data_IF_227721242355
#
_entry.id   IF_227721242355
#
_cell.length_a   1.000
_cell.length_b   1.000
_cell.length_c   1.000
_cell.angle_alpha   90.00
_cell.angle_beta   90.00
_cell.angle_gamma   90.00
#
_symmetry.space_group_name_H-M   'P 1'
#
loop_
_entity.id
_entity.type
_entity.pdbx_description
1 polymer ?
#
# COMPACT_ATOMS: atom_id res chain seq x y z
N UNK A 1 15.98 51.81 2.17
CA UNK A 1 15.09 51.87 1.11
C UNK A 1 15.67 50.91 0.46
N UNK A 2 17.27 50.06 1.04
CA UNK A 2 17.85 48.87 0.63
C UNK A 2 17.45 47.66 1.66
N UNK A 3 17.10 48.03 2.48
CA UNK A 3 16.35 47.31 3.47
C UNK A 3 15.51 46.84 3.08
N UNK A 4 14.56 47.43 2.39
CA UNK A 4 13.12 47.26 2.17
C UNK A 4 13.18 46.48 0.74
N UNK A 5 14.11 46.39 -0.25
CA UNK A 5 14.10 45.86 -1.03
C UNK A 5 14.97 44.03 -1.11
N UNK A 6 15.43 43.91 -0.38
CA UNK A 6 15.84 43.03 0.49
C UNK A 6 14.90 41.82 1.51
N UNK A 7 13.88 42.27 1.87
CA UNK A 7 13.05 41.33 2.67
C UNK A 7 12.08 40.88 1.48
N UNK A 8 11.53 41.56 0.63
CA UNK A 8 10.56 41.66 -0.35
C UNK A 8 11.02 40.31 -1.40
N UNK A 9 12.16 40.10 -1.40
CA UNK A 9 13.24 39.16 -2.37
C UNK A 9 13.29 37.88 -1.23
N UNK A 10 13.24 37.85 0.05
CA UNK A 10 13.35 36.18 0.88
C UNK A 10 11.59 36.26 1.23
N UNK A 11 11.02 36.87 1.01
CA UNK A 11 9.45 36.84 1.06
C UNK A 11 9.34 35.85 -0.25
N UNK A 12 9.19 36.36 -1.63
CA UNK A 12 9.08 35.40 -2.87
C UNK A 12 9.82 34.29 -2.69
N UNK A 13 11.23 34.43 -2.39
CA UNK A 13 11.99 33.00 -2.23
C UNK A 13 11.44 31.73 -1.22
N UNK A 14 10.28 32.20 0.14
CA UNK A 14 9.90 31.62 1.24
C UNK A 14 9.02 31.24 0.08
N UNK A 15 7.89 31.85 -0.80
CA UNK A 15 6.64 31.67 -0.99
C UNK A 15 6.97 30.72 -2.46
N UNK A 16 8.13 30.56 -3.12
CA UNK A 16 8.45 29.56 -4.04
C UNK A 16 8.64 28.65 -3.74
N UNK A 17 9.64 28.32 -2.60
CA UNK A 17 9.93 27.03 -2.35
C UNK A 17 9.31 26.36 -1.39
N UNK A 18 8.06 27.12 -1.09
CA UNK A 18 7.01 26.46 -0.12
C UNK A 18 5.89 26.06 -1.35
N UNK A 19 5.48 26.74 -1.96
CA UNK A 19 4.84 25.98 -3.06
C UNK A 19 5.31 25.13 -4.17
N UNK A 20 6.77 24.84 -4.40
CA UNK A 20 7.47 23.80 -5.20
C UNK A 20 7.53 22.36 -4.69
N UNK A 21 7.43 22.64 -3.11
CA UNK A 21 7.37 21.29 -2.00
C UNK A 21 6.33 20.87 -1.74
N UNK A 22 4.99 21.32 -2.43
CA UNK A 22 3.66 20.67 -2.19
C UNK A 22 3.66 20.04 -3.25
N UNK A 23 3.84 20.40 -4.76
CA UNK A 23 3.78 19.42 -5.21
C UNK A 23 4.31 18.03 -5.56
N UNK A 24 6.15 18.18 -5.13
CA UNK A 24 7.05 17.06 -4.73
C UNK A 24 6.55 16.42 -3.70
N UNK A 25 5.91 16.78 -2.67
CA UNK A 25 5.23 15.64 -1.77
C UNK A 25 4.26 14.99 -1.74
N UNK A 26 3.19 15.12 -3.05
CA UNK A 26 2.41 14.43 -3.55
C UNK A 26 3.48 13.36 -4.38
N UNK A 27 3.60 13.78 -5.34
CA UNK A 27 4.51 12.79 -6.25
C UNK A 27 5.18 11.81 -5.67
N UNK A 28 5.82 12.35 -4.54
CA UNK A 28 6.75 11.21 -3.70
C UNK A 28 5.81 10.22 -2.82
N UNK A 29 4.89 10.70 -2.41
CA UNK A 29 3.48 9.49 -1.95
C UNK A 29 3.30 9.09 -3.24
N UNK A 30 3.10 9.17 -4.32
CA UNK A 30 2.10 8.26 -5.18
C UNK A 30 4.00 7.24 -5.78
N UNK A 31 4.89 7.99 -5.56
CA UNK A 31 6.01 7.09 -5.87
C UNK A 31 6.41 6.09 -4.85
N UNK A 32 6.58 6.62 -3.63
CA UNK A 32 6.33 5.74 -2.84
C UNK A 32 5.25 4.39 -2.29
N UNK A 33 4.17 4.60 -3.13
CA UNK A 33 2.98 3.54 -3.26
C UNK A 33 3.12 2.96 -4.31
N UNK A 34 3.81 3.47 -5.69
CA UNK A 34 4.20 2.54 -6.89
C UNK A 34 5.18 1.41 -6.41
N UNK A 35 5.95 1.86 -5.51
CA UNK A 35 7.56 1.27 -4.83
C UNK A 35 6.79 0.10 -4.20
N UNK A 36 5.79 -0.07 -3.26
CA UNK A 36 5.18 -0.60 -2.56
C UNK A 36 4.48 -1.84 -2.93
N UNK A 37 3.72 -1.46 -4.02
CA UNK A 37 2.92 -2.24 -4.65
C UNK A 37 3.93 -3.24 -5.97
N UNK A 38 4.92 -2.74 -6.35
CA UNK A 38 5.59 -3.10 -6.81
C UNK A 38 6.49 -4.50 -5.70
N UNK A 39 6.87 -4.09 -4.53
CA UNK A 39 7.57 -5.03 -3.66
C UNK A 39 6.07 -6.54 -3.97
N UNK A 40 5.26 -5.95 -3.20
CA UNK A 40 4.03 -7.22 -3.28
C UNK A 40 3.89 -7.66 -4.24
N UNK A 41 4.00 -7.04 -5.51
CA UNK A 41 4.01 -8.12 -6.91
C UNK A 41 5.16 -8.88 -6.71
N UNK A 42 6.59 -8.12 -6.55
CA UNK A 42 7.61 -9.51 -6.49
C UNK A 42 7.15 -10.41 -5.20
N UNK A 43 6.81 -10.32 -4.03
CA UNK A 43 6.54 -11.31 -2.93
C UNK A 43 5.52 -12.08 -3.28
N UNK A 44 4.37 -11.99 -3.60
CA UNK A 44 3.29 -13.15 -4.41
C UNK A 44 3.96 -13.88 -5.57
N UNK A 45 4.43 -13.16 -6.73
CA UNK A 45 5.53 -14.26 -7.30
C UNK A 45 6.70 -15.01 -6.87
N UNK A 46 7.32 -14.54 -5.86
CA UNK A 46 8.24 -15.38 -5.21
C UNK A 46 7.59 -16.10 -3.94
N UNK A 47 6.29 -16.32 -3.47
CA UNK A 47 5.36 -17.34 -2.88
C UNK A 47 4.79 -17.86 -3.70
N UNK A 48 4.12 -17.54 -4.84
CA UNK A 48 4.07 -18.62 -5.80
C UNK A 48 5.07 -19.74 -6.27
N UNK A 49 6.37 -19.26 -7.01
CA UNK A 49 7.39 -19.99 -7.86
C UNK A 49 7.98 -20.90 -5.96
N UNK A 50 7.85 -20.22 -4.91
CA UNK A 50 8.88 -20.91 -4.29
C UNK A 50 7.88 -22.03 -3.23
N UNK A 51 6.33 -21.68 -3.21
CA UNK A 51 5.31 -22.51 -2.22
C UNK A 51 5.73 -24.06 -2.67
N UNK A 52 5.66 -24.38 -3.90
CA UNK A 52 6.21 -25.94 -4.38
C UNK A 52 7.85 -25.70 -4.74
N UNK A 53 8.54 -26.67 -4.04
CA UNK A 53 9.69 -27.08 -4.98
C UNK A 53 10.14 -28.99 -4.87
N UNK A 54 10.15 -29.11 -6.31
CA UNK A 54 9.80 -29.41 -7.33
C UNK A 54 8.77 -28.05 -7.94
N UNK A 55 9.04 -27.29 -8.94
CA UNK A 55 7.52 -27.31 -9.68
C UNK A 55 6.89 -27.63 -10.75
N UNK A 56 7.45 -28.62 -10.77
CA UNK A 56 6.97 -29.91 -11.62
C UNK A 56 5.63 -30.83 -10.61
N UNK A 57 6.11 -30.18 -9.34
CA UNK A 57 4.72 -31.05 -8.32
C UNK A 57 3.29 -30.22 -8.43
N UNK A 58 3.33 -28.86 -8.75
CA UNK A 58 2.32 -28.71 -8.39
C UNK A 58 1.17 -29.33 -9.78
N UNK A 59 1.65 -29.77 -10.26
CA UNK A 59 0.32 -30.91 -11.32
C UNK A 59 0.38 -31.90 -11.41
N UNK A 60 1.18 -32.54 -10.13
CA UNK A 60 1.05 -34.10 -10.47
C UNK A 60 0.12 -34.68 -9.34
N UNK A 61 -0.78 -35.72 -9.84
CA UNK A 61 -1.77 -36.20 -9.12
C UNK A 61 -0.91 -37.64 -9.09
N UNK A 62 -0.94 -38.04 -7.35
CA UNK A 62 -1.14 -37.86 -6.11
C UNK A 62 0.02 -36.56 -5.77
N UNK A 63 -0.36 -35.73 -5.17
CA UNK A 63 0.80 -34.88 -4.51
C UNK A 63 2.00 -34.73 -3.53
N UNK A 64 3.06 -34.20 -3.60
CA UNK A 64 4.27 -35.29 -3.21
C UNK A 64 4.41 -34.23 -1.85
N UNK A 65 4.02 -32.98 -1.40
CA UNK A 65 3.37 -32.17 -0.17
C UNK A 65 2.20 -31.47 -0.02
N UNK A 66 2.23 -31.93 0.78
CA UNK A 66 0.62 -30.68 1.24
C UNK A 66 0.56 -29.31 0.76
N UNK A 67 1.79 -28.66 0.60
CA UNK A 67 2.39 -27.01 0.77
C UNK A 67 2.04 -27.14 -1.25
N UNK A 68 2.61 -28.10 -1.60
CA UNK A 68 1.97 -27.74 -3.06
C UNK A 68 0.49 -27.80 -3.08
N UNK A 69 -0.35 -28.36 -2.61
CA UNK A 69 -1.53 -28.39 -2.90
C UNK A 69 -2.41 -27.24 -2.17
N UNK A 70 -2.36 -27.43 -0.59
CA UNK A 70 -3.15 -26.45 0.36
C UNK A 70 -2.83 -24.99 0.20
N UNK A 71 -1.76 -24.59 -0.44
CA UNK A 71 -2.00 -22.93 -1.36
C UNK A 71 -2.13 -22.06 0.41
N UNK A 72 -1.78 -22.44 1.26
CA UNK A 72 -2.01 -21.82 2.97
C UNK A 72 -0.85 -20.79 2.63
N UNK A 73 0.36 -20.67 2.79
CA UNK A 73 1.45 -20.03 3.29
C UNK A 73 1.15 -18.75 2.21
N UNK A 74 0.60 -19.00 0.34
CA UNK A 74 0.18 -18.23 -0.27
C UNK A 74 -1.06 -17.08 0.16
N UNK A 75 -1.78 -18.16 0.40
CA UNK A 75 -3.11 -17.21 0.62
C UNK A 75 -2.90 -15.70 1.80
N UNK A 76 -2.14 -16.28 2.78
CA UNK A 76 -1.43 -15.38 4.23
C UNK A 76 -0.57 -14.65 3.80
N UNK A 77 0.19 -15.02 2.75
CA UNK A 77 1.04 -13.59 2.06
C UNK A 77 0.47 -12.50 1.26
N UNK A 78 -0.39 -13.21 0.30
CA UNK A 78 -1.50 -12.27 -0.56
C UNK A 78 -2.07 -11.32 0.31
N UNK A 79 -2.76 -12.15 1.44
CA UNK A 79 -4.08 -11.34 2.46
C UNK A 79 -3.01 -10.61 2.79
N UNK A 80 -1.35 -10.59 3.69
CA UNK A 80 -1.13 -9.35 4.07
C UNK A 80 -1.01 -8.32 3.51
N UNK A 81 0.36 -8.91 2.18
CA UNK A 81 0.01 -7.37 0.97
C UNK A 81 -1.39 -6.82 0.97
N UNK A 82 -2.31 -7.67 0.52
CA UNK A 82 -3.32 -6.54 0.37
C UNK A 82 -4.04 -5.67 1.31
N UNK A 83 -4.20 -6.10 2.32
CA UNK A 83 -4.77 -5.49 3.76
C UNK A 83 -3.14 -4.40 3.41
N UNK A 84 -1.89 -4.66 3.77
CA UNK A 84 -0.96 -3.35 3.93
C UNK A 84 -1.27 -2.35 2.34
N UNK A 85 -1.33 -2.59 1.61
CA UNK A 85 -1.74 -1.98 0.48
C UNK A 85 -2.92 -1.14 0.43
N UNK A 86 -4.21 -1.71 0.96
CA UNK A 86 -5.42 -0.88 1.50
C UNK A 86 -4.81 0.07 2.24
N UNK A 87 -4.08 -0.37 3.35
CA UNK A 87 -3.69 0.63 4.89
C UNK A 87 -2.94 1.93 3.82
N UNK A 88 -2.21 1.65 2.84
CA UNK A 88 -1.01 2.29 2.51
C UNK A 88 -1.85 3.44 1.36
N UNK A 89 -2.91 2.81 0.64
CA UNK A 89 -3.77 3.60 -0.06
C UNK A 89 -4.72 5.18 0.60
N UNK A 90 -5.08 3.93 1.82
CA UNK A 90 -5.39 4.87 3.06
C UNK A 90 -4.56 6.05 2.95
N UNK A 91 -3.87 5.81 3.43
CA UNK A 91 -2.93 6.80 4.18
C UNK A 91 -2.35 7.91 3.41
N UNK A 92 -2.48 7.22 2.00
CA UNK A 92 -2.47 8.50 0.71
C UNK A 92 -3.29 9.67 0.24
N UNK A 93 -4.69 8.55 0.75
CA UNK A 93 -5.74 9.23 0.38
C UNK A 93 -6.08 10.49 1.93
N UNK A 94 -5.66 10.29 2.99
CA UNK A 94 -6.18 11.19 4.15
C UNK A 94 -5.46 12.34 3.90
N UNK A 95 -4.14 12.67 3.70
CA UNK A 95 -3.85 13.91 3.56
C UNK A 95 -4.24 14.39 2.37
N UNK A 96 -4.64 13.97 1.03
CA UNK A 96 -5.35 14.68 -0.07
C UNK A 96 -6.53 15.06 0.20
N UNK A 97 -7.51 14.10 0.99
CA UNK A 97 -8.89 14.21 1.84
C UNK A 97 -8.88 15.72 2.42
N UNK A 98 -7.39 15.46 3.40
CA UNK A 98 -7.50 17.19 4.49
C UNK A 98 -7.24 17.84 4.23
N UNK A 99 -7.24 18.26 2.53
CA UNK A 99 -6.76 19.33 2.11
C UNK A 99 -8.06 19.74 1.62
N UNK A 100 -9.36 18.55 1.05
CA UNK A 100 -10.35 19.10 0.55
C UNK A 100 -11.67 18.73 1.64
N UNK A 101 -12.43 20.03 2.05
CA UNK A 101 -13.04 20.12 3.23
C UNK A 101 -13.87 19.32 2.63
N UNK A 102 -14.12 17.65 3.09
CA UNK A 102 -15.36 16.88 2.56
C UNK A 102 -15.82 16.17 4.21
N UNK A 103 -17.02 16.32 3.43
CA UNK A 103 -17.90 15.53 5.08
C UNK A 103 -17.83 14.42 5.18
N UNK A 104 -18.33 13.89 6.92
CA UNK A 104 -17.99 12.69 7.40
C UNK A 104 -18.52 11.13 6.93
N UNK A 105 -19.23 11.13 5.75
CA UNK A 105 -19.28 10.25 5.27
C UNK A 105 -18.57 9.61 4.16
N UNK A 106 -16.98 10.10 3.73
CA UNK A 106 -16.27 9.12 3.76
C UNK A 106 -14.77 8.52 5.05
N UNK A 107 -15.69 8.50 6.08
CA UNK A 107 -14.85 7.96 7.21
C UNK A 107 -15.46 5.58 7.11
N UNK A 108 -16.70 6.14 6.39
CA UNK A 108 -17.13 4.63 6.33
C UNK A 108 -16.10 3.73 5.87
N UNK A 109 -16.18 4.27 4.41
CA UNK A 109 -15.01 2.83 3.72
C UNK A 109 -14.23 2.81 4.64
N UNK A 110 -13.33 3.30 5.50
CA UNK A 110 -11.95 3.15 6.46
C UNK A 110 -12.31 1.78 7.05
N UNK A 111 -13.19 2.41 7.52
CA UNK A 111 -14.07 0.82 8.71
C UNK A 111 -14.27 -0.52 7.99
N UNK A 112 -14.85 -0.02 6.92
CA UNK A 112 -15.61 -1.59 6.20
C UNK A 112 -14.37 -2.39 5.74
N UNK A 113 -13.10 -1.16 4.83
CA UNK A 113 -11.76 -2.39 4.92
C UNK A 113 -11.11 -2.71 6.04
N UNK A 114 -10.84 -1.96 6.98
CA UNK A 114 -10.09 -2.44 7.65
C UNK A 114 -10.89 -3.70 8.47
N UNK A 115 -12.00 -3.94 8.56
CA UNK A 115 -13.05 -5.42 9.01
C UNK A 115 -12.91 -6.05 7.97
N UNK A 116 -12.69 -6.28 6.80
CA UNK A 116 -12.56 -6.62 5.51
C UNK A 116 -11.36 -7.58 5.39
N UNK A 117 -10.02 -7.22 6.22
CA UNK A 117 -8.88 -7.23 6.50
C UNK A 117 -8.95 -8.47 7.33
N UNK A 118 -9.41 -7.63 8.42
CA UNK A 118 -9.74 -8.90 10.10
C UNK A 118 -10.21 -10.33 9.30
N UNK A 119 -11.36 -9.88 8.89
CA UNK A 119 -12.21 -11.05 8.46
C UNK A 119 -11.35 -12.16 7.65
N UNK A 120 -10.71 -11.52 6.71
CA UNK A 120 -9.98 -12.95 5.63
C UNK A 120 -8.84 -13.33 6.55
N UNK A 121 -8.20 -12.93 7.54
CA UNK A 121 -7.20 -13.16 8.43
C UNK A 121 -7.81 -14.44 9.29
N UNK A 122 -8.90 -13.93 10.15
CA UNK A 122 -9.82 -14.63 10.68
C UNK A 122 -10.38 -16.22 10.43
N UNK A 123 -10.64 -15.81 8.82
CA UNK A 123 -11.27 -16.97 7.74
C UNK A 123 -10.35 -18.15 7.76
N UNK A 124 -9.00 -17.96 7.27
CA UNK A 124 -7.92 -17.93 6.99
C UNK A 124 -7.20 -19.06 8.08
N UNK A 125 -7.67 -18.57 9.34
CA UNK A 125 -6.95 -19.14 10.46
C UNK A 125 -7.89 -20.02 10.77
N UNK A 126 -9.10 -20.00 10.53
CA UNK A 126 -9.84 -21.32 11.02
C UNK A 126 -10.13 -22.25 9.77
N UNK A 127 -9.80 -22.11 8.71
CA UNK A 127 -9.97 -22.75 7.68
C UNK A 127 -9.53 -24.26 7.98
N UNK A 128 -8.79 -24.90 9.90
CA UNK A 128 -8.44 -25.90 9.97
C UNK A 128 -9.35 -27.24 10.04
#
# INVERSE_FOLDING_TARGET
TESDGANEDEDILELMTSGITSGLKQARLINAVAIFVGCGFIATQVALFAGCRPFWGYWSVPAISTQCWSYWNYEYIEGAFNVTADVTMLLVAIPLIAKVRLPWAHKAPILGIFGMGVFVITSAVFDK
#
